data_IF_672454899182
#
_entry.id   IF_672454899182
#
_cell.length_a   1.000
_cell.length_b   1.000
_cell.length_c   1.000
_cell.angle_alpha   90.00
_cell.angle_beta   90.00
_cell.angle_gamma   90.00
#
_symmetry.space_group_name_H-M   'P 1'
#
loop_
_entity.id
_entity.type
_entity.pdbx_description
1 polymer ?
#
# COMPACT_ATOMS: atom_id res chain seq x y z
N UNK A 1 -2.78 5.27 -23.69
CA UNK A 1 -2.18 5.99 -22.41
C UNK A 1 -1.61 4.70 -21.85
N UNK A 2 -0.05 4.36 -21.95
CA UNK A 2 0.65 3.10 -21.30
C UNK A 2 0.39 3.30 -19.84
N UNK A 3 -0.50 2.21 -19.32
CA UNK A 3 -0.38 1.45 -18.17
C UNK A 3 1.09 1.06 -17.80
N UNK A 4 2.03 2.22 -17.35
CA UNK A 4 2.93 1.72 -17.10
C UNK A 4 2.66 0.67 -15.77
N UNK A 5 3.53 -0.48 -15.58
CA UNK A 5 3.53 -1.30 -14.86
C UNK A 5 4.50 -0.72 -14.01
N UNK A 6 3.39 -0.45 -13.01
CA UNK A 6 4.50 0.47 -11.88
C UNK A 6 4.90 -0.83 -11.28
N UNK A 7 6.22 -0.88 -11.85
CA UNK A 7 7.27 -1.47 -10.74
C UNK A 7 7.91 -0.42 -9.88
N UNK A 8 6.83 -1.42 -8.67
CA UNK A 8 6.61 -0.27 -7.65
C UNK A 8 8.58 -0.93 -6.94
N UNK A 9 9.15 0.00 -6.54
CA UNK A 9 10.60 -0.35 -5.30
C UNK A 9 11.00 -0.12 -4.18
N UNK A 10 12.01 -0.70 -3.57
CA UNK A 10 12.17 -0.22 -2.39
C UNK A 10 12.80 0.94 -2.43
N UNK A 11 12.12 1.81 -0.78
CA UNK A 11 12.31 3.74 -0.89
C UNK A 11 11.94 4.15 -1.50
N UNK A 12 10.66 3.70 -2.63
CA UNK A 12 9.83 4.46 -3.42
C UNK A 12 8.17 5.22 -2.54
N UNK A 13 8.63 6.57 -2.97
CA UNK A 13 7.20 7.42 -2.32
C UNK A 13 6.26 6.82 -2.87
N UNK A 14 4.68 6.25 -2.19
CA UNK A 14 3.47 5.86 -2.60
C UNK A 14 2.55 7.03 -2.11
N UNK A 15 1.48 6.78 -2.80
CA UNK A 15 0.05 7.18 -2.28
C UNK A 15 -1.21 6.16 -2.33
N UNK A 16 -1.33 6.43 -1.43
CA UNK A 16 -2.58 5.35 -1.27
C UNK A 16 -3.75 5.34 -2.00
N UNK A 17 -3.86 5.21 -3.44
CA UNK A 17 -4.90 5.52 -4.60
C UNK A 17 -6.12 4.91 -4.23
N UNK A 18 -6.22 3.72 -4.03
CA UNK A 18 -7.25 2.83 -3.45
C UNK A 18 -7.40 1.94 -2.21
N UNK A 19 -8.66 1.93 -1.48
CA UNK A 19 -9.20 0.65 -0.51
C UNK A 19 -9.86 -0.01 -1.01
N UNK A 20 -8.99 -1.52 -0.93
CA UNK A 20 -9.52 -2.85 -1.72
C UNK A 20 -11.00 -2.72 -0.38
N UNK A 21 -12.38 -3.38 -0.90
CA UNK A 21 -13.33 -3.73 -0.35
C UNK A 21 -13.11 -4.30 1.05
N UNK A 22 -12.16 -5.31 0.70
CA UNK A 22 -11.90 -5.91 2.34
C UNK A 22 -10.89 -5.36 3.49
N UNK A 23 -10.41 -4.45 3.08
CA UNK A 23 -9.67 -3.24 4.03
C UNK A 23 -10.86 -1.95 4.70
N UNK A 24 -11.81 -2.12 3.14
CA UNK A 24 -12.90 -1.21 4.08
C UNK A 24 -13.30 -1.25 5.27
N UNK A 25 -13.52 -2.73 5.19
CA UNK A 25 -14.84 -3.82 6.25
C UNK A 25 -13.53 -3.95 7.48
N UNK A 26 -12.49 -3.96 7.33
CA UNK A 26 -11.39 -4.15 8.39
C UNK A 26 -11.01 -2.53 9.12
N UNK A 27 -11.65 -1.59 8.58
CA UNK A 27 -11.34 0.00 9.03
C UNK A 27 -12.79 0.04 10.17
N UNK A 28 -13.50 -0.63 9.11
CA UNK A 28 -15.65 -0.34 10.16
C UNK A 28 -15.29 -1.02 11.65
N UNK A 29 -14.32 -2.44 11.49
CA UNK A 29 -14.26 -3.26 13.24
C UNK A 29 -13.56 -2.78 14.03
N UNK A 30 -13.02 -1.41 13.48
CA UNK A 30 -11.73 -0.57 14.41
C UNK A 30 -9.99 -0.92 14.19
N UNK A 31 -10.03 -1.72 13.50
CA UNK A 31 -8.38 -2.22 12.93
C UNK A 31 -8.27 -0.81 12.31
N UNK A 32 -7.94 0.39 13.53
CA UNK A 32 -7.55 1.58 12.94
C UNK A 32 -6.27 1.82 11.89
N UNK A 33 -5.36 0.35 11.55
CA UNK A 33 -3.67 0.46 10.65
C UNK A 33 -4.79 0.15 9.03
N UNK A 34 -5.41 0.67 8.86
CA UNK A 34 -6.05 0.30 7.74
C UNK A 34 -6.77 1.70 6.79
N UNK A 35 -7.06 2.60 7.90
CA UNK A 35 -7.30 3.87 7.38
C UNK A 35 -6.84 4.73 5.83
N UNK A 36 -5.79 4.37 5.76
CA UNK A 36 -4.46 5.30 4.86
C UNK A 36 -4.96 5.30 3.63
N UNK A 37 -5.98 5.48 3.43
CA UNK A 37 -6.58 6.05 1.88
C UNK A 37 -6.23 7.17 1.58
N UNK A 38 -5.31 7.51 0.73
CA UNK A 38 -5.27 9.16 0.47
C UNK A 38 -3.58 9.21 1.26
N UNK A 39 -3.02 8.50 1.88
CA UNK A 39 -2.37 8.66 2.41
C UNK A 39 -1.29 8.53 2.20
N UNK A 40 0.37 9.35 2.02
CA UNK A 40 1.74 8.84 1.54
C UNK A 40 2.53 8.02 2.23
N UNK A 41 3.14 7.36 1.85
CA UNK A 41 4.10 6.34 2.73
C UNK A 41 5.22 6.04 1.91
N UNK A 42 5.79 4.56 2.37
CA UNK A 42 7.20 4.87 1.56
C UNK A 42 7.11 3.44 1.51
N UNK A 43 7.27 2.57 0.35
CA UNK A 43 7.51 0.99 0.05
C UNK A 43 8.82 0.50 0.51
N UNK A 44 8.89 -0.42 1.67
CA UNK A 44 9.77 -0.91 2.30
C UNK A 44 10.07 -2.65 2.09
N UNK A 45 9.05 -3.37 1.43
CA UNK A 45 9.34 -4.50 0.88
C UNK A 45 8.58 -5.06 -0.24
N UNK A 46 8.83 -5.88 -0.83
CA UNK A 46 8.50 -5.71 -2.01
C UNK A 46 7.77 -7.48 -2.12
N UNK A 47 6.90 -8.55 -2.03
CA UNK A 47 6.92 -9.79 -1.78
C UNK A 47 6.30 -10.35 -3.09
N UNK A 48 6.85 -11.51 -3.39
CA UNK A 48 6.12 -12.37 -4.57
C UNK A 48 4.87 -12.89 -3.81
N UNK A 49 3.40 -12.46 -4.48
CA UNK A 49 2.43 -13.61 -3.89
C UNK A 49 1.97 -14.34 -5.20
N UNK A 50 1.06 -15.35 -4.89
CA UNK A 50 0.08 -15.97 -5.18
C UNK A 50 -0.41 -16.06 -6.93
N UNK A 51 -1.08 -14.54 -6.57
CA UNK A 51 -1.60 -14.26 -7.80
C UNK A 51 -0.99 -12.95 -8.19
N UNK A 52 -0.65 -12.04 -7.49
CA UNK A 52 -0.18 -10.58 -7.63
C UNK A 52 0.98 -10.40 -6.62
N UNK A 53 2.22 -9.61 -6.99
CA UNK A 53 2.76 -9.20 -5.64
C UNK A 53 2.22 -8.30 -4.79
N UNK A 54 3.10 -8.37 -3.23
CA UNK A 54 2.44 -7.44 -2.17
C UNK A 54 3.63 -6.72 -2.02
N UNK A 55 3.01 -5.36 -1.55
CA UNK A 55 3.78 -4.65 -1.18
C UNK A 55 3.56 -3.57 0.03
N UNK A 56 4.72 -3.59 0.87
CA UNK A 56 4.47 -3.40 1.76
C UNK A 56 5.06 -1.50 2.23
N UNK A 57 3.66 -0.79 2.47
CA UNK A 57 3.93 0.44 2.69
C UNK A 57 4.09 0.87 4.24
N UNK A 58 5.02 1.82 4.27
CA UNK A 58 5.25 2.33 5.75
C UNK A 58 4.56 3.88 5.60
N UNK A 59 4.13 3.88 6.73
CA UNK A 59 3.30 5.81 6.95
C UNK A 59 3.90 6.15 8.44
N UNK A 60 4.89 5.66 8.97
CA UNK A 60 5.41 6.29 10.08
C UNK A 60 6.89 6.43 9.83
N UNK A 61 8.04 7.40 10.60
CA UNK A 61 9.06 7.20 10.47
C UNK A 61 9.80 5.66 11.60
N UNK A 62 8.63 5.64 12.55
CA UNK A 62 9.50 4.62 13.50
C UNK A 62 9.06 2.98 13.04
N UNK A 63 8.30 2.84 12.00
CA UNK A 63 8.02 1.17 11.56
C UNK A 63 7.06 0.87 12.22
N UNK A 64 6.19 1.60 13.20
CA UNK A 64 5.27 0.64 13.93
C UNK A 64 3.62 0.52 12.62
N UNK A 65 3.67 1.10 11.66
CA UNK A 65 2.63 1.30 10.86
C UNK A 65 3.17 1.08 9.31
N UNK A 66 2.90 -0.46 8.98
CA UNK A 66 3.68 -0.76 8.12
C UNK A 66 2.17 -2.06 7.64
N UNK A 67 1.69 -1.54 6.40
CA UNK A 67 0.64 -1.99 5.88
C UNK A 67 0.84 -2.53 4.32
N UNK A 68 0.46 -3.91 4.17
CA UNK A 68 0.59 -4.51 2.75
C UNK A 68 -0.56 -4.07 1.72
N UNK A 69 -0.56 -3.58 0.55
CA UNK A 69 -0.62 -3.43 -0.41
C UNK A 69 -0.48 -4.36 -1.86
N UNK A 70 -1.56 -4.26 -2.51
CA UNK A 70 -1.42 -4.33 -4.48
C UNK A 70 -0.78 -3.50 -4.46
N UNK A 71 -0.03 -3.35 -6.10
CA UNK A 71 0.53 -2.39 -6.48
C UNK A 71 -0.63 -1.28 -7.40
N UNK A 72 -1.47 -2.37 -7.44
CA UNK A 72 -3.01 -1.04 -7.90
C UNK A 72 -3.46 -0.18 -7.32
N UNK A 73 -3.69 -0.50 -5.72
CA UNK A 73 -3.88 0.37 -4.56
C UNK A 73 -3.00 1.33 -4.71
N UNK A 74 -1.58 1.87 -5.22
CA UNK A 74 -0.81 2.72 -5.12
C UNK A 74 -0.32 3.52 -6.27
N UNK A 75 -0.15 4.62 -5.92
CA UNK A 75 0.33 5.48 -7.21
C UNK A 75 1.94 5.90 -6.71
N UNK A 76 2.61 5.77 -7.47
CA UNK A 76 3.93 6.58 -7.06
C UNK A 76 3.87 7.97 -7.33
N UNK A 77 4.68 8.48 -6.00
CA UNK A 77 4.38 10.36 -5.98
C UNK A 77 5.73 10.86 -6.62
#
# INVERSE_FOLDING_TARGET
MQLEETELRLGQPVRVARQSADKAKLAVHGYDRHQHFGDDGVVTDVRPGSDEPRVVVRFDDYGRDAVTYRPEELESV
#
